data_IF_851154996884
#
_entry.id   IF_851154996884
#
_cell.length_a   1.000
_cell.length_b   1.000
_cell.length_c   1.000
_cell.angle_alpha   90.00
_cell.angle_beta   90.00
_cell.angle_gamma   90.00
#
_symmetry.space_group_name_H-M   'P 1'
#
loop_
_entity.id
_entity.type
_entity.pdbx_description
1 polymer ?
#
# COMPACT_ATOMS: atom_id res chain seq x y z
N UNK A 1 14.32 -56.56 29.12
CA UNK A 1 13.92 -55.74 27.89
C UNK A 1 13.32 -54.45 28.57
N UNK A 2 13.16 -53.07 28.41
CA UNK A 2 12.53 -51.66 28.33
C UNK A 2 11.82 -51.30 29.55
N UNK A 3 12.43 -50.19 29.85
CA UNK A 3 11.51 -48.95 30.08
C UNK A 3 12.68 -47.55 30.03
N UNK A 4 12.23 -47.35 29.01
CA UNK A 4 13.20 -45.86 28.88
C UNK A 4 12.86 -44.77 29.34
N UNK A 5 13.80 -43.95 29.97
CA UNK A 5 13.81 -43.01 31.21
C UNK A 5 13.03 -41.67 30.09
N UNK A 6 11.78 -41.33 30.79
CA UNK A 6 10.98 -40.01 29.92
C UNK A 6 11.98 -38.89 30.08
N UNK A 7 12.18 -38.16 28.89
CA UNK A 7 12.55 -37.28 28.31
C UNK A 7 10.97 -36.20 28.12
N UNK A 8 10.21 -35.37 29.04
CA UNK A 8 9.47 -34.52 28.88
C UNK A 8 9.74 -33.72 27.91
N UNK A 9 9.10 -33.57 26.40
CA UNK A 9 8.83 -32.91 25.14
C UNK A 9 7.96 -31.66 26.17
N UNK A 10 9.27 -30.61 25.92
CA UNK A 10 8.25 -28.83 26.09
C UNK A 10 7.46 -28.43 24.92
N UNK A 11 5.89 -29.04 25.30
CA UNK A 11 4.72 -28.47 24.92
C UNK A 11 5.24 -26.99 24.69
N UNK A 12 5.56 -26.43 23.32
CA UNK A 12 5.45 -24.82 23.45
C UNK A 12 4.07 -24.39 22.51
N UNK A 13 2.88 -24.13 23.51
CA UNK A 13 1.85 -23.98 22.87
C UNK A 13 1.65 -22.81 22.23
N UNK A 14 2.46 -22.57 21.13
CA UNK A 14 1.89 -21.29 20.25
C UNK A 14 0.61 -21.24 19.49
N UNK A 15 -0.26 -21.19 20.32
CA UNK A 15 -1.48 -20.76 19.62
C UNK A 15 -1.45 -19.59 18.78
N UNK A 16 -0.86 -19.61 17.59
CA UNK A 16 -1.21 -18.72 16.53
C UNK A 16 -2.80 -19.35 16.65
N UNK A 17 -3.74 -18.54 17.10
CA UNK A 17 -4.56 -17.62 17.03
C UNK A 17 -4.99 -17.16 15.61
N UNK A 18 -5.23 -17.89 14.58
CA UNK A 18 -5.33 -17.88 12.94
C UNK A 18 -7.24 -18.40 13.07
N UNK A 19 -7.66 -16.90 13.43
CA UNK A 19 -8.68 -16.56 13.36
C UNK A 19 -9.26 -16.62 12.28
N UNK A 20 -10.56 -17.34 11.79
CA UNK A 20 -10.73 -17.76 10.11
C UNK A 20 -11.42 -16.71 10.09
N UNK A 21 -11.45 -15.33 10.34
CA UNK A 21 -12.32 -14.36 9.86
C UNK A 21 -12.11 -13.15 9.32
N UNK A 22 -11.05 -13.41 7.98
CA UNK A 22 -11.21 -12.27 6.87
C UNK A 22 -11.06 -12.54 5.51
N UNK A 23 -12.30 -13.27 5.35
CA UNK A 23 -12.47 -14.13 3.67
C UNK A 23 -12.79 -13.09 3.10
N UNK A 24 -13.33 -12.01 3.43
CA UNK A 24 -13.94 -10.32 2.83
C UNK A 24 -13.83 -9.56 2.37
N UNK A 25 -12.13 -9.33 3.03
CA UNK A 25 -11.58 -7.64 2.70
C UNK A 25 -10.92 -7.85 1.61
N UNK A 26 -10.58 -7.54 0.70
CA UNK A 26 -8.94 -7.64 0.00
C UNK A 26 -8.09 -7.22 0.25
N UNK A 27 -6.95 -7.83 0.61
CA UNK A 27 -5.89 -7.09 0.94
C UNK A 27 -4.56 -6.71 -0.15
N UNK A 28 -4.46 -5.83 -0.16
CA UNK A 28 -3.58 -4.50 -1.00
C UNK A 28 -2.24 -4.44 -0.35
N UNK A 29 -1.23 -4.73 -0.73
CA UNK A 29 0.39 -4.98 -0.31
C UNK A 29 0.77 -3.58 -1.13
N UNK A 30 1.49 -2.56 -0.79
CA UNK A 30 2.96 -1.65 -1.40
C UNK A 30 3.85 -1.64 -0.86
N UNK A 31 4.82 -1.65 -1.71
CA UNK A 31 6.25 -1.32 -0.47
C UNK A 31 6.67 0.05 -1.03
N UNK A 32 6.22 0.85 -0.48
CA UNK A 32 6.33 1.69 0.09
C UNK A 32 7.61 2.99 -0.18
N UNK A 33 8.65 2.00 0.69
CA UNK A 33 10.38 2.63 0.67
C UNK A 33 10.67 2.22 -0.77
N UNK A 34 10.82 1.03 -1.31
CA UNK A 34 11.35 0.68 -2.94
C UNK A 34 10.51 1.75 -3.75
N UNK A 35 9.58 2.17 -3.97
CA UNK A 35 8.81 3.15 -4.86
C UNK A 35 9.34 4.66 -4.89
N UNK A 36 9.13 5.03 -3.24
CA UNK A 36 9.43 6.43 -3.01
C UNK A 36 11.61 6.61 -3.73
N UNK A 37 11.84 5.88 -3.13
CA UNK A 37 13.52 5.86 -3.17
C UNK A 37 13.48 5.92 -4.98
N UNK A 38 12.98 4.79 -5.65
CA UNK A 38 13.31 4.59 -6.99
C UNK A 38 12.97 5.95 -7.59
N UNK A 39 11.65 6.28 -7.38
CA UNK A 39 10.55 7.50 -8.28
C UNK A 39 11.72 9.21 -8.05
N UNK A 40 12.40 9.10 -6.72
CA UNK A 40 13.10 10.18 -6.05
C UNK A 40 14.35 10.07 -7.39
N UNK A 41 14.81 8.86 -6.40
CA UNK A 41 15.89 8.83 -7.94
C UNK A 41 15.81 9.61 -9.56
N UNK A 42 15.01 9.06 -9.79
CA UNK A 42 14.42 9.10 -11.42
C UNK A 42 14.07 10.35 -11.36
N UNK A 43 13.27 11.25 -10.87
CA UNK A 43 12.74 12.33 -10.93
C UNK A 43 13.87 13.69 -9.93
N UNK A 44 14.86 13.70 -10.11
CA UNK A 44 15.23 14.96 -9.70
C UNK A 44 16.07 14.59 -8.62
N UNK A 45 15.49 14.30 -7.46
CA UNK A 45 16.18 14.07 -5.81
C UNK A 45 17.73 14.09 -5.75
N UNK A 46 17.87 13.00 -7.07
CA UNK A 46 19.06 12.45 -6.82
C UNK A 46 20.32 14.03 -6.57
N UNK A 47 20.11 14.93 -7.83
CA UNK A 47 20.29 15.83 -7.52
C UNK A 47 19.97 17.46 -6.49
N UNK A 48 19.45 16.87 -6.15
CA UNK A 48 18.69 17.79 -5.19
C UNK A 48 17.10 18.88 -5.76
N UNK A 49 16.63 18.42 -6.90
CA UNK A 49 15.90 18.66 -7.69
C UNK A 49 14.41 18.60 -7.38
N UNK A 50 13.84 19.30 -6.10
CA UNK A 50 12.79 19.55 -5.91
C UNK A 50 11.57 19.54 -6.36
N UNK A 51 11.18 20.84 -7.28
CA UNK A 51 11.12 21.32 -8.04
C UNK A 51 10.37 20.46 -9.33
N UNK A 52 11.56 19.99 -10.01
CA UNK A 52 11.43 18.80 -10.74
C UNK A 52 10.01 17.41 -10.39
N UNK A 53 10.65 17.33 -8.96
CA UNK A 53 9.87 15.91 -8.10
C UNK A 53 9.01 16.28 -7.96
N UNK A 54 8.42 17.42 -7.58
CA UNK A 54 7.11 18.01 -6.69
C UNK A 54 6.19 17.97 -8.80
N UNK A 55 7.09 18.33 -9.43
CA UNK A 55 6.48 18.09 -11.09
C UNK A 55 5.90 16.71 -11.70
N UNK A 56 6.62 16.31 -11.18
CA UNK A 56 6.60 14.30 -11.20
C UNK A 56 5.21 14.26 -10.49
N UNK A 57 5.47 14.39 -9.31
CA UNK A 57 3.95 13.54 -8.35
C UNK A 57 3.20 14.49 -8.76
N UNK A 58 2.60 15.42 -8.87
CA UNK A 58 1.74 15.71 -9.62
C UNK A 58 0.89 15.64 -10.87
N UNK A 59 2.26 15.14 -11.98
CA UNK A 59 1.61 14.26 -13.15
C UNK A 59 1.07 13.18 -12.69
N UNK A 60 2.00 12.41 -12.07
CA UNK A 60 1.81 11.10 -11.58
C UNK A 60 0.24 11.35 -10.66
N UNK A 61 -0.07 11.94 -10.10
CA UNK A 61 -1.16 11.82 -9.19
C UNK A 61 -2.59 12.26 -10.36
N UNK A 62 -2.27 13.08 -11.62
CA UNK A 62 -3.36 13.55 -12.58
C UNK A 62 -3.62 12.12 -13.43
N UNK A 63 -2.55 11.28 -13.53
CA UNK A 63 -2.19 9.64 -14.39
C UNK A 63 -2.90 8.62 -13.85
N UNK A 64 -3.12 8.96 -12.40
CA UNK A 64 -3.83 7.96 -11.40
C UNK A 64 -5.01 8.20 -11.74
N UNK A 65 -5.44 9.44 -11.04
CA UNK A 65 -7.15 9.65 -11.18
C UNK A 65 -7.44 9.51 -12.78
N UNK A 66 -6.79 9.73 -13.44
CA UNK A 66 -6.99 9.37 -14.99
C UNK A 66 -8.04 7.93 -15.48
N UNK A 67 -6.85 7.02 -14.52
CA UNK A 67 -6.78 5.63 -14.87
C UNK A 67 -7.63 5.04 -14.28
N UNK A 68 -8.18 5.39 -13.02
CA UNK A 68 -9.23 5.07 -11.75
C UNK A 68 -10.50 5.23 -12.18
N UNK A 69 -10.24 6.36 -13.02
CA UNK A 69 -11.86 7.22 -13.45
C UNK A 69 -12.40 7.99 -12.24
N UNK A 70 -11.47 8.27 -11.27
CA UNK A 70 -11.86 8.87 -10.16
C UNK A 70 -11.26 10.45 -10.28
N UNK A 71 -11.93 11.31 -11.23
CA UNK A 71 -11.86 12.35 -11.51
C UNK A 71 -12.61 13.33 -10.63
N UNK A 72 -12.33 14.54 -9.91
CA UNK A 72 -13.27 15.39 -9.62
C UNK A 72 -14.49 16.29 -10.27
N UNK A 73 -14.37 15.51 -11.45
CA UNK A 73 -15.03 16.26 -12.11
C UNK A 73 -14.62 16.79 -13.59
N UNK A 74 -15.29 17.43 -14.37
CA UNK A 74 -15.04 17.86 -15.64
C UNK A 74 -15.62 18.99 -15.92
N UNK A 75 -15.22 20.64 -15.15
CA UNK A 75 -15.79 21.99 -15.19
C UNK A 75 -15.98 22.28 -13.79
N UNK A 76 -17.09 21.57 -13.28
CA UNK A 76 -17.45 21.77 -11.59
C UNK A 76 -16.77 20.53 -10.93
N UNK A 77 -15.84 21.29 -9.86
CA UNK A 77 -14.95 20.80 -8.79
C UNK A 77 -16.19 19.94 -7.99
N UNK A 78 -15.99 18.60 -8.07
CA UNK A 78 -17.00 17.80 -6.65
C UNK A 78 -15.88 16.82 -6.70
N UNK A 79 -15.63 17.22 -5.15
CA UNK A 79 -14.61 16.41 -4.19
C UNK A 79 -15.33 14.99 -4.35
N UNK A 80 -14.56 13.85 -4.41
CA UNK A 80 -14.58 12.88 -4.62
C UNK A 80 -13.50 11.93 -3.28
N UNK A 81 -14.24 11.80 -1.87
CA UNK A 81 -13.64 10.75 -0.67
C UNK A 81 -13.22 9.50 -1.01
N UNK A 82 -11.94 9.58 -0.41
CA UNK A 82 -11.36 7.74 -0.72
C UNK A 82 -11.84 7.32 0.28
N UNK A 83 -12.70 6.86 0.40
CA UNK A 83 -13.53 5.25 1.20
C UNK A 83 -12.92 3.80 1.28
N UNK A 84 -13.18 3.38 2.17
CA UNK A 84 -12.83 1.79 1.95
C UNK A 84 -13.39 1.19 1.27
N UNK A 85 -14.84 1.27 1.40
CA UNK A 85 -15.68 0.88 -0.20
C UNK A 85 -15.20 1.37 -1.76
N UNK A 86 -14.40 2.43 -1.56
CA UNK A 86 -13.89 2.79 -2.68
C UNK A 86 -12.62 1.74 -3.51
N UNK A 87 -11.83 1.20 -2.42
CA UNK A 87 -10.62 1.13 -3.11
C UNK A 87 -10.40 -0.10 -3.59
N UNK A 88 -10.99 -0.32 -4.96
CA UNK A 88 -11.20 -1.35 -5.58
C UNK A 88 -9.44 -2.31 -5.83
N UNK A 89 -8.34 -1.48 -6.12
CA UNK A 89 -7.34 -1.31 -6.19
C UNK A 89 -5.90 -1.05 -5.81
N UNK A 90 -4.90 -1.77 -6.01
CA UNK A 90 -3.82 -1.16 -5.17
C UNK A 90 -3.21 0.21 -5.66
N UNK A 91 -3.57 1.06 -6.75
CA UNK A 91 -3.06 2.15 -7.50
C UNK A 91 -4.20 3.11 -6.47
N UNK A 92 -5.22 3.04 -5.83
CA UNK A 92 -5.56 3.77 -4.76
C UNK A 92 -4.79 4.27 -3.62
N UNK A 93 -4.01 2.85 -3.37
CA UNK A 93 -3.16 2.92 -2.43
C UNK A 93 -1.65 3.88 -3.07
N UNK A 94 -1.51 4.02 -4.01
CA UNK A 94 -0.73 4.78 -4.67
C UNK A 94 -0.58 6.31 -4.91
N UNK A 95 -2.70 6.60 -4.96
CA UNK A 95 -3.20 7.95 -5.07
C UNK A 95 -2.84 8.50 -3.43
N UNK A 96 -3.13 8.27 -2.28
CA UNK A 96 -3.18 8.48 -1.19
C UNK A 96 -1.87 8.83 -0.93
N UNK A 97 -0.46 7.71 -0.99
CA UNK A 97 0.83 8.17 -1.29
C UNK A 97 1.46 9.59 -2.04
N UNK A 98 0.78 9.64 -3.07
CA UNK A 98 1.23 10.84 -4.20
C UNK A 98 0.19 12.25 -3.55
N UNK A 99 -0.81 12.11 -2.60
CA UNK A 99 -1.61 13.13 -2.20
C UNK A 99 -1.06 13.56 -0.78
N UNK A 100 -0.18 12.91 0.04
CA UNK A 100 0.54 13.07 0.96
C UNK A 100 1.57 13.88 0.92
#
# INVERSE_FOLDING_TARGET
MGKESEVSAMEIDDKKSTAPDQINNPKFSINVLQLLKSSQMQHGLRFGDYTRYRRYCTARLRRLYKSLKFTHGRGKYNKRAITATTITEVRFLHLVLYTA
#
